data_IF_703534395202
#
_entry.id   IF_703534395202
#
_cell.length_a   1.000
_cell.length_b   1.000
_cell.length_c   1.000
_cell.angle_alpha   90.00
_cell.angle_beta   90.00
_cell.angle_gamma   90.00
#
_symmetry.space_group_name_H-M   'P 1'
#
loop_
_entity.id
_entity.type
_entity.pdbx_description
1 polymer ?
#
# COMPACT_ATOMS: atom_id res chain seq x y z
N UNK A 1 20.14 7.31 13.05
CA UNK A 1 19.06 6.88 11.55
C UNK A 1 18.47 5.60 11.95
N UNK A 2 17.94 5.62 11.67
CA UNK A 2 16.52 4.49 12.07
C UNK A 2 15.75 3.98 11.20
N UNK A 3 15.12 2.80 10.82
CA UNK A 3 14.13 2.91 10.03
C UNK A 3 12.96 1.41 10.13
N UNK A 4 11.90 1.28 9.86
CA UNK A 4 10.84 1.03 10.40
C UNK A 4 10.34 0.11 8.62
N UNK A 5 9.98 -1.00 8.94
CA UNK A 5 9.58 -1.44 7.44
C UNK A 5 8.25 -1.96 7.65
N UNK A 6 6.88 -1.58 7.10
CA UNK A 6 5.67 -1.91 6.85
C UNK A 6 4.78 -2.72 6.10
N UNK A 7 4.13 -3.64 6.14
CA UNK A 7 3.46 -4.33 5.55
C UNK A 7 2.11 -3.70 4.93
N UNK A 8 2.08 -3.51 3.61
CA UNK A 8 0.90 -2.47 2.89
C UNK A 8 0.17 -3.50 1.64
N UNK A 9 -0.73 -2.70 1.21
CA UNK A 9 -1.36 -2.94 0.07
C UNK A 9 -2.58 -4.24 0.12
N UNK A 10 -3.02 -4.35 -0.48
CA UNK A 10 -3.86 -5.88 -0.90
C UNK A 10 -3.04 -7.37 -0.50
N UNK A 11 -3.92 -8.37 -0.07
CA UNK A 11 -3.30 -9.63 -0.25
C UNK A 11 -4.60 -10.57 -0.31
N UNK A 12 -4.23 -11.81 0.29
CA UNK A 12 -4.92 -12.52 0.20
C UNK A 12 -6.42 -13.04 1.32
N UNK A 13 -5.57 -12.06 2.68
CA UNK A 13 -7.09 -11.84 3.24
C UNK A 13 -7.88 -10.44 3.11
N UNK A 14 -7.57 -9.57 2.69
CA UNK A 14 -8.35 -8.72 2.27
C UNK A 14 -7.87 -7.79 1.07
N UNK A 15 -7.95 -7.76 -0.57
CA UNK A 15 -9.77 -8.27 -0.10
C UNK A 15 -9.51 -9.87 -0.81
N UNK A 16 -8.76 -10.31 -1.19
CA UNK A 16 -8.67 -11.85 -1.32
C UNK A 16 -7.92 -12.09 -2.15
N UNK A 17 -7.13 -10.99 -2.99
CA UNK A 17 -6.03 -10.67 -4.27
C UNK A 17 -5.15 -9.92 -3.96
N UNK A 18 -3.78 -10.33 -4.22
CA UNK A 18 -3.01 -9.52 -4.50
C UNK A 18 -2.21 -8.78 -5.72
N UNK A 19 -1.80 -7.56 -5.13
CA UNK A 19 -1.29 -6.29 -6.73
C UNK A 19 -0.42 -7.47 -7.60
N UNK A 20 -0.20 -7.11 -8.99
CA UNK A 20 0.69 -7.95 -9.79
C UNK A 20 1.67 -7.41 -9.72
N UNK A 21 2.72 -8.52 -9.83
CA UNK A 21 4.61 -7.72 -10.45
C UNK A 21 4.38 -8.83 -12.01
N UNK A 22 4.54 -7.84 -12.94
CA UNK A 22 5.09 -8.29 -13.96
C UNK A 22 6.60 -9.16 -14.19
N UNK A 23 6.90 -9.47 -15.41
CA UNK A 23 7.99 -10.16 -15.47
C UNK A 23 9.24 -9.30 -15.10
N UNK A 24 9.10 -8.03 -15.84
CA UNK A 24 10.51 -7.20 -15.71
C UNK A 24 10.62 -6.34 -14.44
N UNK A 25 9.32 -6.58 -13.27
CA UNK A 25 9.38 -6.14 -12.01
C UNK A 25 8.51 -4.78 -11.46
N UNK A 26 7.82 -4.69 -12.55
CA UNK A 26 6.76 -3.48 -12.42
C UNK A 26 5.77 -3.86 -12.30
N UNK A 27 5.00 -2.97 -11.03
CA UNK A 27 3.99 -3.98 -10.50
C UNK A 27 2.50 -2.42 -10.00
N UNK A 28 1.99 -3.11 -9.78
CA UNK A 28 0.79 -2.23 -9.17
C UNK A 28 -0.07 -2.02 -7.92
N UNK A 29 0.35 -0.90 -7.67
CA UNK A 29 0.17 -0.71 -5.88
C UNK A 29 -1.50 -0.59 -5.78
N UNK A 30 -2.47 -1.87 -5.17
CA UNK A 30 -3.59 -2.15 -5.15
C UNK A 30 -3.13 -1.97 -3.91
N UNK A 31 -4.37 -1.50 -3.02
CA UNK A 31 -4.77 -1.19 -1.81
C UNK A 31 -5.72 -1.67 -1.01
N UNK A 32 -5.44 -1.96 0.36
CA UNK A 32 -6.41 -2.24 1.46
C UNK A 32 -7.74 -2.01 1.11
N UNK A 33 -8.75 -2.98 1.55
CA UNK A 33 -10.19 -2.73 1.54
C UNK A 33 -10.23 -1.37 2.93
N UNK A 34 -11.12 -0.37 2.97
CA UNK A 34 -11.53 0.23 4.08
C UNK A 34 -12.28 -0.46 5.02
N UNK A 35 -11.83 -0.93 6.13
CA UNK A 35 -12.71 -1.55 7.14
C UNK A 35 -13.08 -1.19 8.07
N UNK A 36 -12.84 0.05 8.52
CA UNK A 36 -14.07 0.81 9.33
C UNK A 36 -14.92 1.86 8.80
N UNK A 37 -15.82 2.41 9.54
CA UNK A 37 -16.83 3.70 8.75
C UNK A 37 -16.07 4.86 9.19
N UNK A 38 -15.91 5.62 7.89
CA UNK A 38 -14.99 6.73 7.55
C UNK A 38 -15.76 8.12 8.47
N UNK A 39 -15.30 8.84 8.97
CA UNK A 39 -16.60 9.95 8.97
C UNK A 39 -17.29 10.61 7.87
N UNK A 40 -18.59 10.78 8.38
CA UNK A 40 -19.51 11.02 7.44
C UNK A 40 -19.47 12.08 6.14
N UNK A 41 -18.58 12.83 6.73
CA UNK A 41 -18.58 14.08 5.63
C UNK A 41 -17.14 13.82 4.36
N UNK A 42 -16.64 12.44 4.43
CA UNK A 42 -15.48 12.31 3.83
C UNK A 42 -15.89 11.61 2.73
N UNK A 43 -15.69 11.88 1.45
CA UNK A 43 -15.99 10.84 0.32
C UNK A 43 -14.78 9.49 0.44
N UNK A 44 -14.93 8.53 -0.15
CA UNK A 44 -13.76 7.82 -0.04
C UNK A 44 -13.67 6.79 -0.94
N UNK A 45 -12.59 6.98 -1.96
CA UNK A 45 -12.74 5.79 -3.05
C UNK A 45 -13.28 4.89 -2.98
N UNK A 46 -14.01 4.29 -4.08
CA UNK A 46 -13.84 2.52 -4.26
C UNK A 46 -12.97 2.33 -5.32
N UNK A 47 -12.86 0.55 -5.27
CA UNK A 47 -11.91 0.33 -6.14
C UNK A 47 -12.52 0.85 -7.30
N UNK A 48 -13.27 0.83 -7.50
CA UNK A 48 -13.78 1.50 -9.35
C UNK A 48 -13.58 2.76 -9.42
N UNK A 49 -13.13 3.63 -8.44
CA UNK A 49 -12.79 5.36 -8.63
C UNK A 49 -11.49 5.25 -9.14
N UNK A 50 -10.77 3.97 -8.44
CA UNK A 50 -8.91 4.10 -8.73
C UNK A 50 -9.04 3.32 -10.38
N UNK A 51 -7.81 4.17 -10.75
CA UNK A 51 -7.68 3.63 -12.28
C UNK A 51 -6.52 2.55 -12.53
N UNK A 52 -7.09 1.09 -11.88
CA UNK A 52 -6.18 0.79 -11.69
C UNK A 52 -6.72 -0.99 -12.89
N UNK A 53 -5.64 -1.02 -13.16
CA UNK A 53 -5.27 -2.16 -14.72
C UNK A 53 -5.96 -3.59 -14.18
N UNK A 54 -5.66 -4.06 -12.76
CA UNK A 54 -5.75 -5.07 -11.99
C UNK A 54 -7.60 -5.06 -11.94
N UNK A 55 -7.85 -6.48 -12.47
CA UNK A 55 -9.56 -6.73 -12.44
C UNK A 55 -9.99 -6.04 -11.07
N UNK A 56 -10.55 -5.78 -10.42
CA UNK A 56 -11.74 -5.18 -9.36
C UNK A 56 -12.77 -5.64 -9.19
N UNK A 57 -13.77 -6.51 -10.54
CA UNK A 57 -14.80 -6.21 -10.61
C UNK A 57 -15.51 -6.69 -9.71
N UNK A 58 -15.34 -7.39 -8.65
CA UNK A 58 -16.30 -8.41 -7.53
C UNK A 58 -15.65 -7.30 -6.54
N UNK A 59 -15.13 -6.40 -6.60
CA UNK A 59 -15.16 -5.29 -5.18
C UNK A 59 -14.96 -3.84 -5.69
N UNK A 60 -15.21 -3.81 -6.85
CA UNK A 60 -15.89 -2.61 -7.79
C UNK A 60 -16.30 -1.30 -6.90
N UNK A 61 -17.71 -1.69 -5.92
CA UNK A 61 -18.48 -0.86 -4.92
C UNK A 61 -17.44 -0.43 -3.62
N UNK A 62 -16.56 -1.28 -3.20
CA UNK A 62 -16.04 -1.57 -1.28
C UNK A 62 -15.28 -0.65 -1.56
N UNK A 63 -15.02 0.47 -0.38
CA UNK A 63 -14.20 1.53 -0.03
C UNK A 63 -12.74 1.24 0.10
N UNK A 64 -12.06 2.23 -0.39
CA UNK A 64 -10.77 1.38 -0.33
C UNK A 64 -9.55 2.53 0.89
N UNK A 65 -8.29 1.81 1.44
CA UNK A 65 -8.06 2.62 2.23
C UNK A 65 -6.43 2.75 1.64
N UNK A 66 -6.37 4.13 1.24
CA UNK A 66 -5.68 4.66 0.80
C UNK A 66 -4.30 5.51 1.51
N UNK A 67 -3.90 4.13 2.23
CA UNK A 67 -2.22 4.74 3.42
C UNK A 67 -1.96 3.53 3.09
N UNK A 68 -0.01 3.85 2.72
CA UNK A 68 0.02 5.47 2.31
C UNK A 68 -0.30 6.04 1.13
N UNK A 69 -0.30 7.39 1.34
CA UNK A 69 -0.66 7.56 0.01
C UNK A 69 0.85 8.47 -0.75
N UNK A 70 0.94 8.37 -2.08
CA UNK A 70 2.05 8.42 -2.76
C UNK A 70 1.12 9.11 -4.00
N UNK A 71 2.09 10.78 -4.06
CA UNK A 71 2.25 11.61 -4.83
C UNK A 71 1.94 11.16 -6.41
N UNK A 72 0.92 11.10 -7.38
CA UNK A 72 0.57 10.81 -8.34
C UNK A 72 0.73 9.33 -8.74
N UNK A 73 -0.06 8.56 -7.54
CA UNK A 73 -0.63 7.62 -7.47
C UNK A 73 -1.99 7.87 -6.93
N UNK A 74 -3.13 6.95 -7.69
CA UNK A 74 -4.53 7.05 -7.23
C UNK A 74 -5.48 8.05 -7.10
N UNK A 75 -4.81 9.30 -7.80
CA UNK A 75 -4.73 10.43 -7.27
C UNK A 75 -4.44 11.52 -6.38
N UNK A 76 -3.71 10.70 -5.64
CA UNK A 76 -3.49 11.18 -4.65
C UNK A 76 -1.90 12.64 -4.86
N UNK A 77 -1.97 13.50 -3.77
CA UNK A 77 -0.87 14.79 -4.28
C UNK A 77 0.10 14.65 -3.20
N UNK A 78 0.63 13.84 -2.19
CA UNK A 78 1.14 13.89 -1.30
C UNK A 78 1.77 12.56 -0.71
N UNK A 79 2.75 12.75 -0.23
CA UNK A 79 3.62 11.26 0.37
C UNK A 79 2.93 11.32 2.26
N UNK A 80 2.05 10.75 2.51
CA UNK A 80 1.55 10.41 4.08
C UNK A 80 1.37 8.99 4.58
N UNK A 81 1.58 8.83 5.45
CA UNK A 81 1.06 7.23 6.13
C UNK A 81 0.79 7.55 7.72
N UNK A 82 -0.36 6.55 7.78
CA UNK A 82 -0.83 7.02 9.58
C UNK A 82 -1.50 5.83 9.28
N UNK A 83 -1.87 5.21 10.88
CA UNK A 83 -2.37 4.50 11.49
C UNK A 83 -3.54 4.49 12.44
N UNK A 84 -4.92 4.40 12.40
CA UNK A 84 -5.70 4.69 13.35
C UNK A 84 -5.85 4.08 14.05
N UNK A 85 -5.80 2.63 13.97
CA UNK A 85 -5.43 2.07 15.49
C UNK A 85 -4.60 2.20 16.28
N UNK A 86 -3.27 2.17 15.59
CA UNK A 86 -2.54 2.64 16.28
C UNK A 86 -1.61 1.31 16.67
N UNK A 87 -1.61 0.26 15.90
CA UNK A 87 -1.02 -0.91 16.15
C UNK A 87 0.19 -0.72 15.27
N UNK A 88 0.44 -0.45 14.13
CA UNK A 88 1.55 -0.25 13.29
C UNK A 88 2.11 1.30 13.70
N UNK A 89 1.69 1.95 14.30
CA UNK A 89 1.60 3.67 14.35
C UNK A 89 2.72 3.41 15.42
N UNK A 90 2.83 2.63 16.71
CA UNK A 90 3.48 2.65 17.65
C UNK A 90 4.79 2.75 17.77
N UNK A 91 5.52 1.48 16.19
CA UNK A 91 7.02 1.86 16.31
C UNK A 91 7.54 3.14 15.59
N UNK A 92 6.47 3.80 14.87
CA UNK A 92 6.52 4.69 13.82
C UNK A 92 6.90 5.94 14.85
N UNK A 93 6.20 6.16 16.17
CA UNK A 93 6.34 6.87 17.06
C UNK A 93 7.93 7.32 17.54
N UNK A 94 9.06 6.44 17.70
CA UNK A 94 10.14 6.02 18.00
C UNK A 94 11.00 6.73 16.84
N UNK A 95 10.53 6.98 15.87
CA UNK A 95 11.27 7.59 15.00
C UNK A 95 11.58 9.14 15.08
N UNK A 96 12.65 9.54 14.06
CA UNK A 96 12.39 11.46 14.16
C UNK A 96 12.76 11.79 12.68
N UNK A 97 12.65 13.15 12.70
CA UNK A 97 12.46 13.53 11.06
C UNK A 97 14.54 13.17 10.86
N UNK A 98 14.17 12.67 9.35
CA UNK A 98 14.90 11.93 8.87
C UNK A 98 15.52 10.77 8.70
N UNK A 99 14.70 9.86 9.62
CA UNK A 99 14.05 8.91 9.61
C UNK A 99 13.48 7.97 8.61
N UNK A 100 13.29 6.81 8.25
CA UNK A 100 12.85 6.10 7.71
C UNK A 100 11.30 5.41 7.25
N UNK A 101 10.40 5.20 6.77
CA UNK A 101 9.54 4.25 6.98
C UNK A 101 9.68 3.25 5.23
N UNK A 102 9.51 2.05 5.30
CA UNK A 102 10.06 1.40 4.11
C UNK A 102 8.53 0.54 4.03
N UNK A 103 7.96 0.72 2.74
CA UNK A 103 6.83 -0.16 2.86
C UNK A 103 6.93 -1.48 1.79
N UNK A 104 6.17 -2.11 2.60
CA UNK A 104 6.52 -3.70 1.66
C UNK A 104 4.88 -4.25 1.51
N UNK A 105 5.10 -5.03 0.16
CA UNK A 105 3.25 -5.50 -0.16
C UNK A 105 4.15 -7.04 -0.49
N UNK A 106 2.70 -7.70 -0.40
CA UNK A 106 2.63 -9.34 -1.13
C UNK A 106 2.16 -8.73 -2.70
N UNK A 107 3.05 -9.48 -3.81
CA UNK A 107 2.50 -9.39 -4.72
C UNK A 107 2.23 -10.89 -5.66
N UNK A 108 1.35 -10.46 -6.71
CA UNK A 108 1.57 -12.36 -7.47
C UNK A 108 2.07 -11.90 -8.45
N UNK A 109 3.11 -12.86 -8.97
CA UNK A 109 3.61 -13.18 -10.34
C UNK A 109 2.52 -13.70 -11.13
N UNK A 110 2.61 -12.49 -12.30
CA UNK A 110 1.85 -12.35 -13.95
C UNK A 110 2.55 -13.50 -14.65
N UNK A 111 3.61 -13.37 -14.99
CA UNK A 111 4.33 -13.77 -15.96
C UNK A 111 4.51 -15.47 -15.78
N UNK A 112 4.57 -16.23 -16.77
CA UNK A 112 5.07 -17.34 -16.49
C UNK A 112 7.15 -17.99 -16.72
N UNK A 113 7.42 -16.95 -17.26
CA UNK A 113 9.01 -16.88 -17.23
C UNK A 113 9.63 -15.31 -16.39
N UNK A 114 9.72 -14.82 -15.06
CA UNK A 114 10.03 -13.36 -14.58
C UNK A 114 11.18 -13.37 -14.24
N UNK A 115 11.63 -12.52 -14.51
CA UNK A 115 13.47 -12.30 -14.25
C UNK A 115 13.71 -12.96 -12.52
N UNK A 116 15.08 -13.28 -12.74
CA UNK A 116 15.17 -14.58 -11.67
C UNK A 116 15.89 -13.85 -10.18
N UNK A 117 15.14 -12.75 -10.14
CA UNK A 117 15.33 -12.33 -8.68
C UNK A 117 13.53 -12.39 -8.19
N UNK A 118 12.51 -12.39 -8.97
CA UNK A 118 10.79 -12.43 -8.72
C UNK A 118 10.72 -14.17 -8.60
N UNK A 119 9.96 -13.72 -7.70
CA UNK A 119 9.21 -15.29 -6.69
C UNK A 119 8.43 -15.67 -8.23
N UNK A 120 8.24 -17.17 -7.94
CA UNK A 120 7.74 -17.79 -9.06
C UNK A 120 5.97 -17.76 -8.88
N UNK A 121 5.79 -17.86 -7.57
CA UNK A 121 4.01 -17.23 -8.07
C UNK A 121 3.41 -15.84 -7.27
N UNK A 122 4.16 -15.71 -5.77
CA UNK A 122 4.01 -14.66 -5.26
C UNK A 122 5.14 -14.27 -4.48
N UNK A 123 5.29 -12.92 -3.63
CA UNK A 123 6.44 -13.05 -2.81
C UNK A 123 5.90 -11.69 -2.15
N UNK A 124 7.30 -11.16 -1.39
CA UNK A 124 6.88 -9.56 -0.53
C UNK A 124 7.93 -8.95 -1.00
N UNK A 125 7.89 -7.57 -1.36
CA UNK A 125 8.40 -6.82 -2.42
C UNK A 125 8.92 -5.84 -1.53
N UNK A 126 9.75 -4.60 -1.40
CA UNK A 126 9.64 -3.10 -1.11
C UNK A 126 9.40 -2.48 -2.35
N UNK A 127 8.49 -1.58 -2.09
CA UNK A 127 7.71 -1.25 -3.09
C UNK A 127 7.73 0.44 -3.06
N UNK A 128 7.84 0.96 -1.81
CA UNK A 128 8.20 2.23 -1.32
C UNK A 128 9.46 2.67 -0.21
N UNK A 129 9.46 4.15 0.18
CA UNK A 129 10.04 4.59 1.23
C UNK A 129 9.91 5.64 1.43
N UNK A 130 9.80 6.25 2.81
CA UNK A 130 9.16 7.87 2.79
C UNK A 130 10.75 8.13 3.93
N UNK A 131 11.50 9.38 3.63
CA UNK A 131 11.95 9.82 4.97
C UNK A 131 10.99 11.17 5.22
N UNK A 132 11.16 10.99 6.58
CA UNK A 132 10.50 11.43 7.42
C UNK A 132 10.59 12.99 7.12
N UNK A 133 9.67 14.23 7.31
CA UNK A 133 10.43 15.47 7.11
C UNK A 133 10.33 16.02 8.49
N UNK A 134 9.11 15.18 9.54
CA UNK A 134 9.65 15.67 10.45
C UNK A 134 8.65 14.89 11.47
N UNK A 135 9.08 14.78 12.69
CA UNK A 135 8.89 13.67 13.54
C UNK A 135 7.43 13.32 13.63
N UNK A 136 6.96 12.19 13.93
CA UNK A 136 5.72 11.40 13.85
C UNK A 136 4.79 12.03 14.71
N UNK A 137 3.70 12.85 14.00
CA UNK A 137 2.82 13.64 14.73
C UNK A 137 1.76 12.75 15.20
N UNK A 138 1.20 12.89 17.01
CA UNK A 138 0.60 12.25 17.31
C UNK A 138 -0.46 12.47 17.31
#
# INVERSE_FOLDING_TARGET
>A
MRGVAINVGANMNQPGFRGPIDADGRFEYVPIPESEPTLSDVSVPTYADLDLATDVESVADVPVHLDPTVAGVHGCTSYTYGDPHGVKASPLLELESGDYVFFYATLSTRASSPAAWIAPEWGAYLIGQFRLATDPLD
#
